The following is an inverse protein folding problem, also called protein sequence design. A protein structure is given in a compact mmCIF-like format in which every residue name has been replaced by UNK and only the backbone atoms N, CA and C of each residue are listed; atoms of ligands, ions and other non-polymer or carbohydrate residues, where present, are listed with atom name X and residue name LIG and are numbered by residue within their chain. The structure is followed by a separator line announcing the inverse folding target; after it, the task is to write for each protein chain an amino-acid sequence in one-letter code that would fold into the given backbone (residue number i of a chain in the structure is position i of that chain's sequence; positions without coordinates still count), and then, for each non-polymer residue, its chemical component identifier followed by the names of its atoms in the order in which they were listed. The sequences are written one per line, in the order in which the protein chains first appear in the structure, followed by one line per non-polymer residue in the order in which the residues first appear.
data_IF_789946657340
#
_entry.id   IF_789946657340
#
_cell.length_a   1.000
_cell.length_b   1.000
_cell.length_c   1.000
_cell.angle_alpha   90.00
_cell.angle_beta   90.00
_cell.angle_gamma   90.00
#
_symmetry.space_group_name_H-M   'P 1'
#
loop_
_entity.id
_entity.type
_entity.pdbx_description
1 polymer ?
#
# COMPACT_ATOMS: atom_id res chain seq x y z
N UNK A 1 -3.47 35.75 22.95
CA UNK A 1 -1.91 35.85 22.81
C UNK A 1 -1.51 34.95 21.77
N UNK A 2 -2.31 34.13 21.90
CA UNK A 2 -1.90 32.64 20.68
C UNK A 2 -1.60 32.63 19.75
N UNK A 3 -2.35 33.83 19.01
CA UNK A 3 -1.77 33.91 17.70
C UNK A 3 -0.26 34.46 16.97
N UNK A 4 0.05 35.52 18.22
CA UNK A 4 1.18 35.71 18.03
C UNK A 4 2.39 34.80 18.31
N UNK A 5 2.05 34.26 19.14
CA UNK A 5 3.28 33.50 19.01
C UNK A 5 3.29 31.72 18.18
N UNK A 6 2.16 31.53 17.86
CA UNK A 6 2.49 31.24 16.24
C UNK A 6 2.92 31.36 15.28
N UNK A 7 2.18 33.15 14.94
CA UNK A 7 3.39 33.11 14.22
C UNK A 7 4.88 33.55 13.96
N UNK A 8 4.85 33.91 15.56
CA UNK A 8 6.77 33.96 15.74
C UNK A 8 7.32 32.37 15.25
N UNK A 9 6.82 31.45 15.68
CA UNK A 9 7.56 30.16 16.00
C UNK A 9 6.26 28.61 15.74
N UNK A 10 5.82 28.91 14.34
CA UNK A 10 4.65 28.22 14.89
C UNK A 10 5.13 26.28 15.18
N UNK A 11 6.27 26.10 14.44
CA UNK A 11 7.37 24.64 15.26
C UNK A 11 7.18 24.54 16.94
N UNK A 12 7.88 25.26 16.96
CA UNK A 12 7.41 25.19 19.00
C UNK A 12 6.49 26.04 19.15
N UNK A 13 6.07 26.66 18.82
CA UNK A 13 3.96 26.37 19.43
C UNK A 13 3.69 25.04 19.49
N UNK A 14 3.58 24.48 18.46
CA UNK A 14 3.04 23.35 17.64
C UNK A 14 2.94 21.99 18.84
N UNK A 15 4.52 22.38 18.61
CA UNK A 15 5.22 21.20 20.21
C UNK A 15 4.92 21.73 21.27
N UNK A 16 4.54 22.36 21.96
CA UNK A 16 4.33 22.59 23.32
C UNK A 16 3.09 22.60 23.56
N UNK A 17 2.49 22.80 22.05
CA UNK A 17 0.56 22.25 22.80
C UNK A 17 0.44 21.26 22.16
N UNK A 18 1.15 20.58 21.52
CA UNK A 18 0.21 19.09 20.90
C UNK A 18 1.55 18.17 21.98
N UNK A 19 2.25 18.55 23.03
CA UNK A 19 3.41 18.12 24.11
C UNK A 19 4.80 17.71 23.06
N UNK A 20 5.71 18.32 23.70
CA UNK A 20 7.35 17.35 22.81
C UNK A 20 7.29 15.89 22.89
N UNK A 21 8.25 15.42 21.56
CA UNK A 21 8.04 14.36 21.23
C UNK A 21 8.52 13.71 22.47
N UNK A 22 7.68 12.84 22.61
CA UNK A 22 7.59 11.57 23.76
C UNK A 22 8.99 10.73 23.32
N UNK A 23 10.12 10.65 23.38
CA UNK A 23 11.19 10.04 23.22
C UNK A 23 10.97 8.42 24.10
N UNK A 24 11.03 7.27 24.29
CA UNK A 24 10.82 6.28 24.73
C UNK A 24 11.93 5.34 23.92
N UNK A 25 12.19 4.39 25.02
CA UNK A 25 13.37 3.40 24.57
C UNK A 25 12.34 2.24 24.46
N UNK A 26 12.34 1.17 23.53
CA UNK A 26 11.60 0.40 23.46
C UNK A 26 12.14 -0.73 24.26
N UNK A 27 11.32 -1.44 25.54
CA UNK A 27 12.30 -2.28 26.01
C UNK A 27 11.88 -3.68 25.78
N UNK A 28 11.03 -3.71 24.52
CA UNK A 28 11.27 -5.65 23.89
C UNK A 28 12.01 -5.29 22.69
N UNK A 29 12.38 -6.78 22.43
CA UNK A 29 13.59 -7.26 21.19
C UNK A 29 12.85 -6.92 19.97
N UNK A 30 13.92 -7.18 18.66
CA UNK A 30 13.18 -6.86 17.59
C UNK A 30 12.00 -8.52 17.49
N UNK A 31 12.74 -9.21 17.99
CA UNK A 31 11.71 -10.56 17.91
C UNK A 31 10.58 -10.74 18.66
N UNK A 32 10.25 -10.00 19.81
CA UNK A 32 9.38 -9.98 20.34
C UNK A 32 8.10 -9.02 19.48
N UNK A 33 8.71 -8.23 19.23
CA UNK A 33 7.76 -6.90 18.67
C UNK A 33 7.62 -7.89 17.04
N UNK A 34 8.38 -8.34 16.45
CA UNK A 34 7.99 -9.16 15.25
C UNK A 34 6.60 -10.47 15.83
N UNK A 35 7.20 -10.72 16.59
CA UNK A 35 6.28 -12.32 17.01
C UNK A 35 4.69 -11.27 17.71
N UNK A 36 4.47 -10.22 18.29
CA UNK A 36 3.30 -9.71 18.18
C UNK A 36 3.04 -9.27 17.06
N UNK A 37 3.34 -8.37 16.52
CA UNK A 37 2.59 -7.99 15.31
C UNK A 37 2.10 -9.34 14.53
N UNK A 38 3.25 -10.37 14.46
CA UNK A 38 2.66 -11.51 13.47
C UNK A 38 1.24 -12.17 14.05
N UNK A 39 1.44 -12.25 15.76
CA UNK A 39 0.09 -12.34 15.79
C UNK A 39 -1.18 -11.82 16.31
N UNK A 40 -1.04 -10.66 15.88
CA UNK A 40 -2.27 -9.67 16.05
C UNK A 40 -2.55 -8.93 14.80
N UNK A 41 -1.69 -9.11 13.43
CA UNK A 41 -1.92 -8.66 12.14
C UNK A 41 -1.64 -9.95 11.35
N UNK A 42 -1.33 -11.25 11.61
CA UNK A 42 -1.23 -12.32 10.58
C UNK A 42 -2.38 -12.71 10.29
N UNK A 43 -3.17 -13.69 9.64
CA UNK A 43 -3.71 -14.46 9.21
C UNK A 43 -3.23 -16.06 9.97
N UNK A 44 -4.26 -16.22 10.82
CA UNK A 44 -3.47 -17.75 11.24
C UNK A 44 -3.54 -18.70 10.32
N UNK A 45 -4.25 -18.99 8.79
CA UNK A 45 -4.79 -19.52 7.77
C UNK A 45 -4.06 -19.13 6.57
N UNK A 46 -3.22 -18.33 6.53
CA UNK A 46 -2.54 -17.49 5.50
C UNK A 46 -1.97 -18.44 4.68
N UNK A 47 -1.33 -19.77 5.10
CA UNK A 47 -0.21 -20.53 4.45
C UNK A 47 -1.75 -21.68 3.73
N UNK A 48 -3.11 -21.84 4.73
CA UNK A 48 -3.98 -22.58 4.10
C UNK A 48 -4.46 -22.67 2.19
N UNK A 49 -4.35 -23.41 2.02
CA UNK A 49 -4.96 -23.57 0.65
C UNK A 49 -6.94 -22.77 0.66
N UNK A 50 -6.93 -22.19 0.09
CA UNK A 50 -8.56 -22.07 0.12
C UNK A 50 -9.43 -23.06 -0.49
N UNK A 51 -10.44 -23.29 -0.54
CA UNK A 51 -10.89 -24.27 -1.29
C UNK A 51 -11.44 -24.17 -2.57
N UNK A 52 -11.90 -24.75 -3.03
CA UNK A 52 -12.64 -24.04 -4.59
C UNK A 52 -13.75 -23.33 -3.98
N UNK A 53 -14.25 -21.68 -4.51
CA UNK A 53 -15.45 -21.36 -4.32
C UNK A 53 -16.42 -21.87 -4.92
N UNK A 54 -17.41 -22.41 -5.27
CA UNK A 54 -18.09 -23.41 -6.19
C UNK A 54 -19.09 -21.85 -6.51
N UNK A 55 -19.49 -20.64 -5.88
CA UNK A 55 -20.44 -19.70 -6.09
C UNK A 55 -19.36 -18.75 -7.09
N UNK A 56 -18.01 -19.17 -7.56
CA UNK A 56 -17.08 -17.87 -8.14
C UNK A 56 -17.67 -18.48 -9.79
N UNK A 57 -18.20 -17.39 -10.25
CA UNK A 57 -18.59 -17.46 -11.72
C UNK A 57 -17.45 -17.73 -12.68
N UNK A 58 -17.27 -18.63 -13.00
CA UNK A 58 -15.79 -19.08 -13.78
C UNK A 58 -16.22 -18.48 -15.10
N UNK A 59 -15.22 -17.31 -15.53
CA UNK A 59 -15.43 -16.85 -17.11
C UNK A 59 -15.46 -17.85 -18.12
N UNK A 60 -16.29 -17.43 -19.06
CA UNK A 60 -16.28 -18.26 -20.26
C UNK A 60 -14.84 -17.81 -21.11
N UNK A 61 -14.34 -19.29 -21.09
CA UNK A 61 -12.81 -18.81 -22.25
C UNK A 61 -13.12 -17.50 -23.00
N UNK A 62 -11.63 -16.97 -23.12
CA UNK A 62 -11.98 -15.72 -24.29
C UNK A 62 -11.84 -16.17 -25.69
N UNK A 63 -12.91 -15.82 -26.36
CA UNK A 63 -12.95 -16.16 -27.69
C UNK A 63 -12.01 -16.00 -28.49
N UNK A 64 -11.19 -14.79 -28.32
CA UNK A 64 -9.85 -14.06 -28.83
C UNK A 64 -9.01 -14.48 -28.22
N UNK A 65 -7.83 -15.49 -29.11
CA UNK A 65 -6.35 -15.63 -28.67
C UNK A 65 -6.12 -14.39 -28.04
N UNK A 66 -5.15 -14.12 -26.83
CA UNK A 66 -4.03 -13.72 -26.73
C UNK A 66 -3.07 -12.91 -28.03
N UNK A 67 -2.93 -11.91 -28.82
CA UNK A 67 -1.87 -11.75 -29.31
C UNK A 67 -0.16 -11.41 -28.89
N UNK A 68 0.22 -12.80 -28.64
CA UNK A 68 1.38 -13.11 -28.56
C UNK A 68 2.71 -12.29 -29.42
N UNK A 69 2.15 -12.44 -30.66
CA UNK A 69 3.04 -12.08 -31.63
C UNK A 69 3.80 -10.38 -31.30
N UNK A 70 5.25 -10.20 -31.82
CA UNK A 70 5.68 -8.71 -31.47
C UNK A 70 4.23 -7.81 -32.30
N UNK A 71 4.18 -6.42 -31.94
CA UNK A 71 3.87 -5.82 -32.63
C UNK A 71 4.06 -5.37 -34.22
N UNK A 72 2.75 -5.18 -35.22
CA UNK A 72 2.80 -4.50 -36.19
C UNK A 72 3.33 -3.54 -36.43
N UNK A 73 4.25 -3.10 -37.70
CA UNK A 73 4.28 -1.55 -37.82
C UNK A 73 3.19 -0.41 -37.83
N UNK A 74 2.38 -0.81 -38.48
CA UNK A 74 0.92 -0.33 -38.50
C UNK A 74 0.32 0.28 -37.18
N UNK A 75 0.44 -0.43 -36.10
CA UNK A 75 0.03 -0.80 -34.74
C UNK A 75 0.85 0.30 -33.86
N UNK A 76 2.30 0.52 -34.33
CA UNK A 76 3.43 1.06 -33.93
C UNK A 76 3.17 2.88 -34.40
N UNK A 77 2.74 2.55 -35.30
CA UNK A 77 2.44 4.07 -36.30
C UNK A 77 1.55 4.48 -36.01
N UNK A 78 0.03 4.24 -35.50
CA UNK A 78 -1.01 4.16 -34.89
C UNK A 78 -0.49 4.78 -33.73
N UNK A 79 -0.13 4.15 -33.11
CA UNK A 79 0.16 4.13 -31.28
C UNK A 79 0.50 5.72 -31.16
N UNK A 80 2.24 5.88 -32.25
CA UNK A 80 2.84 7.31 -31.91
C UNK A 80 1.60 8.96 -33.09
N UNK A 81 1.05 8.10 -33.74
CA UNK A 81 -0.30 9.05 -34.28
C UNK A 81 -0.86 9.53 -32.75
N UNK A 82 -1.29 8.71 -32.52
CA UNK A 82 -2.52 9.30 -31.41
C UNK A 82 -1.39 9.67 -29.74
N UNK A 83 -0.34 9.31 -29.54
CA UNK A 83 0.55 9.76 -28.42
C UNK A 83 1.24 11.39 -28.50
N UNK A 84 1.32 11.72 -30.11
CA UNK A 84 1.21 12.91 -30.41
C UNK A 84 -0.48 14.16 -30.32
#
# INVERSE_FOLDING_TARGET
MDRVDFTKDPFKYMSKLLGDKRSGELKATKEQVEEHLHQVHSDPRREDSLKEMEKLIKPADPTIPFGAEEPNWQEVNNFLKKAR
#
